data_IF_161386932039
#
_entry.id   IF_161386932039
#
_cell.length_a   1.000
_cell.length_b   1.000
_cell.length_c   1.000
_cell.angle_alpha   90.00
_cell.angle_beta   90.00
_cell.angle_gamma   90.00
#
_symmetry.space_group_name_H-M   'P 1'
#
loop_
_entity.id
_entity.type
_entity.pdbx_description
1 polymer ?
#
# COMPACT_ATOMS: atom_id res chain seq x y z
N UNK A 1 5.72 -33.23 9.92
CA UNK A 1 5.54 -32.98 9.09
C UNK A 1 5.83 -31.13 9.55
N UNK A 2 7.26 -30.54 9.05
CA UNK A 2 7.33 -29.18 9.51
C UNK A 2 6.07 -28.22 8.33
N UNK A 3 6.06 -26.94 9.19
CA UNK A 3 4.98 -25.92 8.52
C UNK A 3 5.37 -25.20 7.27
N UNK A 4 6.65 -25.54 6.91
CA UNK A 4 6.96 -25.24 5.24
C UNK A 4 6.60 -26.72 4.58
N UNK A 5 6.58 -27.64 5.17
CA UNK A 5 6.07 -29.04 4.09
C UNK A 5 4.61 -29.34 4.07
N UNK A 6 3.96 -28.54 4.93
CA UNK A 6 2.48 -28.37 4.75
C UNK A 6 1.95 -27.42 3.86
N UNK A 7 2.54 -26.54 3.67
CA UNK A 7 2.28 -25.35 2.51
C UNK A 7 2.76 -25.18 1.49
N UNK A 8 3.86 -26.29 1.05
CA UNK A 8 4.10 -26.86 0.12
C UNK A 8 2.86 -28.00 -0.74
N UNK A 9 2.52 -28.41 0.39
CA UNK A 9 1.32 -29.63 -0.11
C UNK A 9 0.04 -28.67 0.04
N UNK A 10 -0.71 -27.74 0.76
CA UNK A 10 -1.41 -26.96 0.18
C UNK A 10 -1.02 -26.01 -1.19
N UNK A 11 -0.17 -26.26 -1.53
CA UNK A 11 -0.07 -25.28 -3.01
C UNK A 11 -0.50 -26.04 -4.24
N UNK A 12 0.08 -27.70 -4.04
CA UNK A 12 -0.58 -28.50 -4.93
C UNK A 12 -2.29 -28.55 -5.19
N UNK A 13 -2.93 -27.96 -4.51
CA UNK A 13 -4.00 -27.78 -4.37
C UNK A 13 -4.75 -26.29 -4.86
N UNK A 14 -4.32 -25.64 -5.15
CA UNK A 14 -4.60 -24.50 -5.22
C UNK A 14 -5.04 -24.21 -7.21
N UNK A 15 -6.41 -23.82 -7.03
CA UNK A 15 -5.89 -24.00 -8.73
C UNK A 15 -5.61 -22.54 -9.20
N UNK A 16 -5.07 -22.54 -10.26
CA UNK A 16 -4.38 -21.78 -10.96
C UNK A 16 -4.11 -20.09 -11.02
N UNK A 17 -5.95 -19.91 -11.30
CA UNK A 17 -6.24 -19.02 -11.51
C UNK A 17 -6.50 -17.99 -10.14
N UNK A 18 -6.31 -18.63 -8.94
CA UNK A 18 -5.76 -18.11 -7.51
C UNK A 18 -4.51 -18.04 -7.15
N UNK A 19 -3.42 -18.88 -8.08
CA UNK A 19 -2.02 -18.85 -7.57
C UNK A 19 -1.65 -17.19 -6.93
N UNK A 20 -2.05 -16.31 -8.18
CA UNK A 20 -1.39 -14.85 -8.03
C UNK A 20 -1.99 -14.02 -6.18
N UNK A 21 -3.18 -14.93 -5.67
CA UNK A 21 -3.36 -14.52 -4.36
C UNK A 21 -2.64 -14.82 -3.55
N UNK A 22 -2.09 -16.17 -3.92
CA UNK A 22 -1.27 -16.66 -3.07
C UNK A 22 0.64 -15.98 -2.82
N UNK A 23 0.59 -15.67 -4.08
CA UNK A 23 2.01 -14.85 -4.66
C UNK A 23 1.82 -13.25 -3.69
N UNK A 24 1.04 -12.89 -4.13
CA UNK A 24 0.78 -11.75 -3.11
C UNK A 24 0.73 -11.46 -1.98
N UNK A 25 0.31 -12.53 -1.21
CA UNK A 25 0.25 -12.80 0.17
C UNK A 25 1.63 -13.11 0.97
N UNK A 26 2.48 -14.05 -0.05
CA UNK A 26 4.09 -14.42 0.47
C UNK A 26 4.52 -13.51 0.04
N UNK A 27 4.44 -12.36 -1.16
CA UNK A 27 5.12 -11.17 -1.22
C UNK A 27 4.85 -10.31 0.07
N UNK A 28 3.99 -10.05 0.33
CA UNK A 28 3.56 -8.83 1.51
C UNK A 28 4.13 -9.22 3.11
N UNK A 29 4.35 -10.94 3.15
CA UNK A 29 4.72 -11.24 4.73
C UNK A 29 6.45 -10.92 3.93
N UNK A 30 6.88 -11.16 3.21
CA UNK A 30 8.23 -11.31 2.92
C UNK A 30 8.75 -9.89 2.51
N UNK A 31 7.90 -8.40 2.17
CA UNK A 31 8.88 -7.57 1.91
C UNK A 31 8.93 -6.87 3.18
N UNK A 32 10.40 -6.12 3.18
CA UNK A 32 10.94 -5.15 3.94
C UNK A 32 10.58 -4.51 4.70
N UNK A 33 9.67 -4.74 5.28
CA UNK A 33 8.38 -3.62 6.06
C UNK A 33 9.32 -2.06 6.95
N UNK A 34 10.58 -2.26 6.58
CA UNK A 34 11.37 -0.93 7.15
C UNK A 34 11.78 0.11 5.92
N UNK A 35 11.39 -0.37 4.87
CA UNK A 35 10.94 0.78 4.05
C UNK A 35 10.06 1.25 4.14
N UNK A 36 8.81 1.00 4.32
CA UNK A 36 7.77 1.24 4.09
C UNK A 36 7.30 1.77 5.28
N UNK A 37 8.01 1.45 6.81
CA UNK A 37 7.68 2.01 7.62
C UNK A 37 8.66 3.53 7.77
N UNK A 38 10.07 3.85 7.57
CA UNK A 38 10.77 4.89 6.63
C UNK A 38 10.28 5.50 6.03
N UNK A 39 9.62 5.16 5.00
CA UNK A 39 8.53 6.22 4.17
C UNK A 39 7.23 6.56 5.02
N UNK A 40 6.16 6.30 5.34
CA UNK A 40 5.19 6.18 6.18
C UNK A 40 5.78 7.17 7.94
N UNK A 41 7.14 7.27 8.17
CA UNK A 41 7.20 7.89 9.29
C UNK A 41 7.91 9.10 8.40
N UNK A 42 8.31 9.31 7.15
CA UNK A 42 8.99 10.34 6.60
C UNK A 42 7.25 11.32 6.48
N UNK A 43 6.15 10.67 5.76
CA UNK A 43 5.37 11.20 5.45
C UNK A 43 4.85 12.08 6.53
N UNK A 44 4.69 11.53 7.64
CA UNK A 44 3.92 12.09 9.31
C UNK A 44 5.33 13.49 9.65
N UNK A 45 6.78 12.85 9.63
CA UNK A 45 7.13 14.17 9.76
C UNK A 45 7.42 15.70 8.81
N UNK A 46 6.77 15.33 7.74
CA UNK A 46 6.62 16.05 6.84
C UNK A 46 5.23 16.99 7.32
N UNK A 47 4.07 16.37 7.41
CA UNK A 47 2.90 17.04 7.57
C UNK A 47 3.25 17.27 8.77
N UNK A 48 3.61 17.03 10.24
CA UNK A 48 3.90 17.82 11.21
C UNK A 48 4.83 19.33 10.97
N UNK A 49 5.62 18.66 9.98
CA UNK A 49 6.37 20.26 10.05
C UNK A 49 6.12 21.22 8.75
N UNK A 50 4.90 20.79 8.32
CA UNK A 50 3.95 21.60 7.27
C UNK A 50 3.42 22.88 8.56
N UNK A 51 3.50 24.23 7.95
CA UNK A 51 2.98 25.24 8.37
C UNK A 51 1.47 25.80 8.31
N UNK A 52 1.35 25.01 7.51
CA UNK A 52 -0.02 25.09 6.88
C UNK A 52 -0.72 23.77 7.72
N UNK A 53 -0.51 23.07 8.21
CA UNK A 53 -0.80 21.91 8.52
C UNK A 53 -1.99 22.28 9.33
N UNK A 54 -3.66 21.25 8.73
CA UNK A 54 -4.72 21.54 9.28
C UNK A 54 -5.57 22.70 8.64
N UNK A 55 -5.03 23.50 7.75
CA UNK A 55 -5.86 24.61 7.00
C UNK A 55 -6.15 24.23 6.15
N UNK A 56 -7.56 24.24 5.83
CA UNK A 56 -8.42 23.46 4.56
C UNK A 56 -8.58 24.63 3.21
N UNK A 57 -8.41 23.85 2.15
CA UNK A 57 -8.72 24.32 1.09
C UNK A 57 -10.11 24.37 0.52
N UNK A 58 -10.25 24.47 -0.32
CA UNK A 58 -11.73 24.25 -1.86
C UNK A 58 -11.04 23.27 -2.27
N UNK A 59 -12.35 22.37 -2.93
CA UNK A 59 -12.24 21.28 -3.56
C UNK A 59 -11.67 21.98 -5.12
N UNK A 60 -11.76 22.69 -5.64
CA UNK A 60 -11.43 23.26 -6.41
C UNK A 60 -9.98 23.69 -6.61
N UNK A 61 -9.36 24.08 -5.36
CA UNK A 61 -7.82 24.66 -4.89
C UNK A 61 -7.10 22.84 -4.88
N UNK A 62 -8.19 22.24 -4.54
CA UNK A 62 -7.09 20.69 -4.05
C UNK A 62 -7.14 19.80 -5.59
N UNK A 63 -7.80 19.93 -6.30
CA UNK A 63 -8.60 19.41 -7.88
C UNK A 63 -7.35 20.09 -8.82
N UNK A 64 -7.31 21.83 -8.76
CA UNK A 64 -5.90 22.33 -9.17
C UNK A 64 -4.64 21.77 -8.61
N UNK A 65 -4.14 21.57 -7.48
CA UNK A 65 -2.86 21.72 -7.16
C UNK A 65 -2.78 20.34 -7.20
N UNK A 66 -3.67 18.83 -7.18
CA UNK A 66 -3.19 17.32 -7.69
C UNK A 66 -3.30 17.17 -9.12
N UNK A 67 -3.90 18.16 -10.23
CA UNK A 67 -3.81 17.77 -11.27
C UNK A 67 -5.08 17.40 -11.66
N UNK A 68 -5.86 17.20 -11.07
CA UNK A 68 -7.57 16.17 -11.65
C UNK A 68 -8.35 17.17 -11.97
N UNK A 69 -9.14 16.68 -12.98
CA UNK A 69 -10.01 17.69 -13.33
C UNK A 69 -11.60 17.24 -12.91
N UNK A 70 -12.12 17.94 -12.19
CA UNK A 70 -13.20 17.49 -11.40
C UNK A 70 -14.33 17.41 -12.15
N UNK A 71 -14.37 17.57 -13.88
CA UNK A 71 -15.19 17.18 -14.64
C UNK A 71 -15.02 16.29 -15.38
N UNK A 72 -13.74 15.23 -15.14
CA UNK A 72 -13.40 14.30 -16.00
C UNK A 72 -14.41 12.83 -15.47
N UNK A 73 -15.56 12.53 -16.43
CA UNK A 73 -15.99 11.50 -16.31
C UNK A 73 -15.52 10.85 -17.42
#
# INVERSE_FOLDING_TARGET
MSEKELAYNLLENVPEYKLGYVIAYLQGITADEAADDAFCEKLCREYEADPDKGDMISIEEMAKISGVDLNAI
#
